data_IF_681177405315
#
_entry.id   IF_681177405315
#
_cell.length_a   1.000
_cell.length_b   1.000
_cell.length_c   1.000
_cell.angle_alpha   90.00
_cell.angle_beta   90.00
_cell.angle_gamma   90.00
#
_symmetry.space_group_name_H-M   'P 1'
#
loop_
_entity.id
_entity.type
_entity.pdbx_description
1 polymer ?
#
# COMPACT_ATOMS: atom_id res chain seq x y z
N UNK A 1 18.31 -5.96 -18.10
CA UNK A 1 19.61 -6.95 -16.68
C UNK A 1 18.95 -6.25 -15.93
N UNK A 2 18.43 -7.24 -14.88
CA UNK A 2 18.76 -6.04 -13.44
C UNK A 2 19.71 -6.96 -13.05
N UNK A 3 20.50 -5.77 -12.37
CA UNK A 3 21.58 -6.11 -11.48
C UNK A 3 21.74 -6.95 -10.28
N UNK A 4 22.59 -7.68 -10.37
CA UNK A 4 22.84 -8.71 -8.98
C UNK A 4 22.98 -7.53 -8.03
N UNK A 5 21.85 -7.76 -7.31
CA UNK A 5 22.08 -7.57 -5.93
C UNK A 5 22.78 -7.81 -5.12
N UNK A 6 23.99 -6.91 -5.12
CA UNK A 6 25.19 -7.56 -4.05
C UNK A 6 24.40 -8.04 -3.06
N UNK A 7 24.74 -9.43 -2.48
CA UNK A 7 24.28 -10.25 -1.45
C UNK A 7 25.52 -9.26 -0.10
N UNK A 8 25.19 -8.55 0.56
CA UNK A 8 25.83 -7.96 1.31
C UNK A 8 26.51 -9.02 2.29
N UNK A 9 28.00 -9.15 2.62
CA UNK A 9 28.34 -10.02 3.35
C UNK A 9 28.49 -9.95 5.20
N UNK A 10 28.22 -11.41 5.33
CA UNK A 10 28.13 -11.80 6.97
C UNK A 10 29.06 -10.86 7.70
N UNK A 11 28.78 -10.06 8.82
CA UNK A 11 29.55 -10.09 9.76
C UNK A 11 30.22 -10.72 10.83
N UNK A 12 31.53 -11.22 10.86
CA UNK A 12 32.25 -12.28 12.38
C UNK A 12 32.12 -11.21 13.48
N UNK A 13 31.63 -11.84 14.53
CA UNK A 13 31.86 -11.21 16.13
C UNK A 13 32.04 -12.72 16.74
N UNK A 14 32.43 -11.79 18.05
CA UNK A 14 32.82 -13.21 18.91
C UNK A 14 33.02 -12.86 20.49
N UNK A 15 33.10 -14.04 21.61
CA UNK A 15 33.56 -13.69 22.40
C UNK A 15 34.41 -14.93 23.28
N UNK A 16 35.43 -14.74 24.69
CA UNK A 16 35.52 -15.55 24.60
C UNK A 16 35.21 -15.77 26.52
N UNK A 17 35.71 -16.65 27.31
CA UNK A 17 34.84 -16.89 28.24
C UNK A 17 35.98 -17.98 28.96
N UNK A 18 37.31 -17.69 30.40
CA UNK A 18 38.01 -18.41 30.81
C UNK A 18 37.31 -19.44 31.17
N UNK A 19 37.47 -20.54 31.19
CA UNK A 19 37.25 -21.92 32.04
C UNK A 19 38.14 -22.88 32.40
N UNK A 20 38.11 -24.08 32.67
CA UNK A 20 38.53 -25.34 33.01
C UNK A 20 38.12 -26.40 33.08
N UNK A 21 38.83 -27.36 32.34
CA UNK A 21 38.64 -28.70 32.25
C UNK A 21 38.57 -29.67 33.69
N UNK A 22 37.26 -30.14 33.91
CA UNK A 22 37.72 -30.84 34.91
C UNK A 22 38.13 -32.54 34.45
N UNK A 23 37.73 -32.55 33.62
CA UNK A 23 37.12 -34.34 33.10
C UNK A 23 38.47 -34.71 31.82
N UNK A 24 37.83 -35.22 31.04
CA UNK A 24 38.10 -35.72 29.27
C UNK A 24 37.68 -35.26 28.33
N UNK A 25 38.28 -34.30 27.20
CA UNK A 25 38.03 -33.83 26.38
C UNK A 25 37.03 -34.89 25.60
N UNK A 26 37.33 -36.43 26.03
CA UNK A 26 36.66 -37.70 25.32
C UNK A 26 35.02 -37.38 25.87
N UNK A 27 35.18 -37.18 27.12
CA UNK A 27 33.17 -37.27 27.65
C UNK A 27 33.05 -35.91 27.00
N UNK A 28 33.37 -34.52 26.40
CA UNK A 28 32.93 -33.61 26.38
C UNK A 28 31.98 -34.16 24.88
N UNK A 29 33.34 -34.70 23.85
CA UNK A 29 32.88 -34.93 22.97
C UNK A 29 31.24 -35.80 22.68
N UNK A 30 31.20 -37.22 23.78
CA UNK A 30 30.05 -38.16 23.83
C UNK A 30 29.17 -37.35 24.79
N UNK A 31 29.51 -36.15 25.11
CA UNK A 31 28.33 -35.98 25.72
C UNK A 31 27.34 -35.17 24.49
N UNK A 32 28.25 -34.46 23.64
CA UNK A 32 27.60 -33.37 22.57
C UNK A 32 27.21 -34.28 21.59
N UNK A 33 27.46 -35.69 21.15
CA UNK A 33 26.96 -36.50 20.09
C UNK A 33 25.33 -36.35 19.88
N UNK A 34 24.63 -36.60 21.28
CA UNK A 34 23.79 -36.13 21.32
C UNK A 34 22.67 -35.43 20.44
N UNK A 35 23.55 -34.17 19.70
CA UNK A 35 23.19 -32.68 19.15
C UNK A 35 23.30 -33.70 17.50
N UNK A 36 22.54 -33.48 16.84
CA UNK A 36 22.14 -33.98 15.98
C UNK A 36 22.18 -32.92 14.95
N UNK A 37 22.12 -31.65 15.33
CA UNK A 37 22.36 -30.10 14.22
C UNK A 37 23.96 -29.74 14.16
N UNK A 38 24.90 -30.34 14.88
CA UNK A 38 26.34 -29.80 14.72
C UNK A 38 27.39 -31.15 14.35
N UNK A 39 28.46 -30.17 14.26
CA UNK A 39 29.35 -30.83 13.76
C UNK A 39 30.58 -30.47 14.81
N UNK A 40 30.96 -31.62 15.19
CA UNK A 40 32.16 -31.82 16.18
C UNK A 40 33.59 -32.25 15.79
N UNK A 41 34.60 -31.67 16.10
CA UNK A 41 35.72 -31.68 15.41
C UNK A 41 36.63 -31.59 16.71
N UNK A 42 37.35 -32.74 17.23
CA UNK A 42 38.56 -32.65 18.71
C UNK A 42 39.60 -32.96 17.32
N UNK A 43 40.47 -31.52 18.55
CA UNK A 43 41.90 -31.58 18.32
C UNK A 43 42.31 -32.38 19.87
N UNK A 44 43.60 -32.18 19.86
CA UNK A 44 44.73 -32.71 20.86
C UNK A 44 44.19 -32.11 21.95
N UNK A 45 43.77 -30.66 22.28
CA UNK A 45 43.86 -29.98 23.32
C UNK A 45 42.61 -28.84 23.16
N UNK A 46 41.55 -29.42 22.48
CA UNK A 46 40.20 -28.77 22.37
C UNK A 46 39.52 -29.32 21.50
N UNK A 47 37.98 -29.32 21.43
CA UNK A 47 36.68 -29.31 20.84
C UNK A 47 36.41 -28.41 20.33
N UNK A 48 35.70 -28.22 18.95
CA UNK A 48 35.24 -27.61 18.06
C UNK A 48 33.93 -27.66 17.93
N UNK A 49 33.15 -27.40 17.88
CA UNK A 49 31.31 -27.42 17.91
C UNK A 49 31.16 -26.50 16.66
N UNK A 50 30.95 -26.56 15.46
CA UNK A 50 30.13 -25.80 14.59
C UNK A 50 28.97 -26.30 14.61
N UNK A 51 27.92 -25.00 14.38
CA UNK A 51 26.56 -25.03 14.01
C UNK A 51 26.31 -24.05 12.60
N UNK A 52 26.06 -24.86 11.28
CA UNK A 52 25.47 -24.17 10.06
C UNK A 52 24.38 -23.71 9.96
N UNK A 53 23.97 -23.04 9.93
CA UNK A 53 22.42 -22.40 9.88
C UNK A 53 21.97 -22.76 8.47
N UNK A 54 22.77 -21.54 7.57
CA UNK A 54 22.95 -21.73 6.16
C UNK A 54 23.81 -21.50 5.46
N UNK A 55 24.06 -21.68 4.34
CA UNK A 55 24.98 -21.68 3.16
C UNK A 55 24.48 -20.11 2.30
N UNK A 56 25.73 -19.78 1.25
CA UNK A 56 25.19 -19.26 0.65
C UNK A 56 25.48 -19.81 -0.84
N UNK A 57 24.70 -19.02 -1.83
CA UNK A 57 24.80 -19.80 -3.30
C UNK A 57 25.82 -20.34 -3.97
N UNK A 58 27.07 -20.03 -3.46
CA UNK A 58 28.50 -21.09 -3.12
C UNK A 58 28.92 -22.39 -2.51
N UNK A 59 28.20 -22.34 -1.54
CA UNK A 59 27.83 -23.30 -0.17
C UNK A 59 28.72 -22.89 0.61
N UNK A 60 29.46 -21.74 0.60
CA UNK A 60 30.05 -21.44 1.86
C UNK A 60 29.38 -21.44 3.63
N UNK A 61 29.43 -21.45 4.53
CA UNK A 61 28.53 -20.75 5.29
C UNK A 61 28.22 -19.40 5.95
N UNK A 62 27.09 -19.30 5.76
CA UNK A 62 26.62 -17.84 5.24
C UNK A 62 26.24 -17.38 7.26
N UNK A 63 25.08 -18.46 7.75
CA UNK A 63 24.74 -18.19 8.63
C UNK A 63 25.07 -19.18 9.82
N UNK A 64 26.03 -19.13 10.87
CA UNK A 64 26.91 -20.42 11.42
C UNK A 64 27.44 -19.62 12.53
N UNK A 65 27.57 -20.54 13.97
CA UNK A 65 28.68 -20.20 14.95
C UNK A 65 29.37 -21.38 15.39
N UNK A 66 30.49 -21.23 15.98
CA UNK A 66 31.11 -22.22 16.43
C UNK A 66 31.39 -22.01 17.89
N UNK A 67 31.91 -22.72 18.59
CA UNK A 67 32.17 -22.62 19.91
C UNK A 67 33.44 -23.86 19.98
N UNK A 68 34.35 -23.53 20.74
CA UNK A 68 35.88 -23.94 20.44
C UNK A 68 35.95 -23.72 22.09
N UNK A 69 35.85 -25.23 22.91
CA UNK A 69 36.26 -25.53 24.52
C UNK A 69 37.88 -25.90 24.17
N UNK A 70 38.19 -24.80 24.33
CA UNK A 70 39.88 -25.34 24.97
C UNK A 70 40.07 -25.62 26.43
N UNK A 71 40.92 -26.02 26.64
CA UNK A 71 41.13 -26.60 28.96
C UNK A 71 41.30 -25.35 29.56
N UNK A 72 41.49 -24.15 29.22
CA UNK A 72 41.22 -23.17 29.78
C UNK A 72 40.43 -22.06 29.65
N UNK A 73 39.66 -21.87 28.41
CA UNK A 73 38.99 -21.10 27.35
C UNK A 73 37.89 -21.70 26.76
N UNK A 74 36.75 -20.87 26.64
CA UNK A 74 35.68 -21.25 25.51
C UNK A 74 35.51 -20.02 25.02
N UNK A 75 35.80 -20.24 23.75
CA UNK A 75 36.14 -19.17 22.08
C UNK A 75 34.91 -19.58 21.48
N UNK A 76 34.04 -18.15 21.54
CA UNK A 76 32.53 -17.98 20.85
C UNK A 76 32.89 -17.38 19.57
N UNK A 77 32.57 -17.86 18.27
CA UNK A 77 32.88 -17.27 16.83
C UNK A 77 31.46 -17.51 16.16
N UNK A 78 30.76 -16.51 16.00
CA UNK A 78 29.41 -16.36 15.01
C UNK A 78 29.45 -15.61 13.58
N UNK A 79 28.57 -15.57 12.59
CA UNK A 79 28.05 -14.51 12.12
C UNK A 79 26.61 -13.96 12.35
N UNK A 80 26.99 -13.09 11.55
CA UNK A 80 25.77 -12.19 12.02
C UNK A 80 25.37 -11.64 10.31
N UNK A 81 24.29 -12.33 9.42
CA UNK A 81 23.86 -11.48 8.24
C UNK A 81 22.88 -10.40 8.30
N UNK A 82 23.05 -9.25 7.40
CA UNK A 82 22.54 -8.25 7.35
C UNK A 82 20.89 -8.48 7.78
N UNK A 83 19.95 -9.51 7.52
CA UNK A 83 18.62 -9.30 7.80
C UNK A 83 18.55 -9.29 9.34
N UNK A 84 19.47 -9.89 10.08
CA UNK A 84 19.31 -10.85 11.53
C UNK A 84 19.91 -9.15 12.54
N UNK A 85 19.37 -8.62 13.49
CA UNK A 85 19.77 -7.86 14.51
C UNK A 85 20.73 -8.45 15.17
N UNK A 86 21.91 -7.80 15.52
CA UNK A 86 23.16 -8.27 16.23
C UNK A 86 23.01 -8.07 17.63
N UNK A 87 22.02 -7.49 17.90
CA UNK A 87 21.53 -7.90 19.82
C UNK A 87 21.01 -9.36 19.75
N UNK A 88 19.59 -9.66 18.73
CA UNK A 88 19.01 -10.88 18.59
C UNK A 88 20.33 -11.99 18.70
N UNK A 89 20.54 -12.03 17.32
CA UNK A 89 21.84 -12.86 17.29
C UNK A 89 22.56 -13.20 18.05
N UNK A 90 23.52 -12.48 19.05
CA UNK A 90 24.28 -12.42 20.19
C UNK A 90 23.08 -13.06 21.32
N UNK A 91 22.50 -12.94 21.39
CA UNK A 91 21.19 -13.52 22.34
C UNK A 91 21.08 -15.05 22.31
N UNK A 92 21.05 -15.15 20.90
CA UNK A 92 20.36 -16.42 20.30
C UNK A 92 21.57 -17.39 20.47
N UNK A 93 22.80 -17.12 20.23
CA UNK A 93 24.69 -17.38 20.45
C UNK A 93 24.62 -17.86 21.95
N UNK A 94 24.23 -17.03 22.92
CA UNK A 94 24.50 -17.21 24.16
C UNK A 94 23.70 -18.51 24.95
N UNK A 95 22.57 -17.95 24.19
CA UNK A 95 21.41 -19.90 24.60
C UNK A 95 21.79 -21.26 24.14
N UNK A 96 22.07 -20.67 22.57
CA UNK A 96 22.87 -22.13 22.84
C UNK A 96 24.29 -22.25 23.11
N UNK A 97 24.86 -21.33 23.70
CA UNK A 97 25.94 -21.55 24.52
C UNK A 97 25.52 -22.42 25.86
N UNK A 98 25.03 -21.69 26.44
CA UNK A 98 24.47 -22.22 28.13
C UNK A 98 23.49 -23.68 27.68
N UNK A 99 23.30 -23.86 26.30
CA UNK A 99 22.69 -25.49 26.37
C UNK A 99 24.37 -26.05 26.32
N UNK A 100 25.13 -26.09 25.37
CA UNK A 100 26.30 -26.87 25.07
C UNK A 100 26.76 -27.08 27.02
N UNK A 101 27.29 -25.54 27.69
CA UNK A 101 27.48 -25.39 28.58
C UNK A 101 27.10 -26.67 29.91
N UNK A 102 25.34 -26.55 29.46
CA UNK A 102 24.60 -27.14 30.73
C UNK A 102 24.64 -28.52 30.50
N UNK A 103 24.88 -29.29 29.06
CA UNK A 103 25.26 -30.99 28.91
C UNK A 103 26.81 -31.11 29.15
N UNK A 104 28.09 -30.31 29.55
CA UNK A 104 29.02 -30.43 29.62
C UNK A 104 29.55 -30.06 31.05
N UNK A 105 28.79 -29.93 32.15
CA UNK A 105 28.78 -29.09 33.65
C UNK A 105 29.51 -29.96 34.16
N UNK A 106 29.52 -31.27 33.97
CA UNK A 106 30.65 -32.61 34.86
C UNK A 106 31.84 -32.25 34.28
N UNK A 107 32.23 -32.05 33.34
CA UNK A 107 33.74 -32.14 32.74
C UNK A 107 33.95 -30.59 32.55
N UNK A 108 33.24 -29.23 32.38
CA UNK A 108 34.21 -28.43 32.24
C UNK A 108 33.26 -27.58 32.86
N UNK A 109 34.24 -26.88 33.38
CA UNK A 109 33.59 -25.42 34.52
C UNK A 109 33.92 -24.06 33.69
N UNK A 110 33.27 -23.04 33.56
CA UNK A 110 33.56 -21.87 32.93
C UNK A 110 33.15 -20.33 34.09
N UNK A 111 34.29 -19.52 34.08
CA UNK A 111 33.81 -18.50 34.68
C UNK A 111 32.84 -18.08 35.09
N UNK A 112 32.00 -18.21 35.94
CA UNK A 112 30.56 -17.99 36.41
C UNK A 112 30.36 -16.14 36.67
N UNK A 113 31.67 -15.54 36.72
CA UNK A 113 31.28 -14.21 37.22
C UNK A 113 31.52 -13.54 35.53
N UNK A 114 32.46 -14.09 34.34
CA UNK A 114 32.30 -13.29 33.15
C UNK A 114 31.25 -13.76 32.43
N UNK A 115 31.08 -14.83 32.83
CA UNK A 115 29.07 -15.57 32.32
C UNK A 115 28.00 -14.92 32.24
N UNK A 116 27.87 -14.39 33.69
CA UNK A 116 26.90 -13.64 34.04
C UNK A 116 26.81 -12.32 33.32
N UNK A 117 28.31 -11.65 33.38
CA UNK A 117 28.15 -10.20 32.74
C UNK A 117 27.92 -10.58 31.30
N UNK A 118 28.61 -11.32 30.65
CA UNK A 118 28.04 -11.33 29.23
C UNK A 118 26.55 -11.31 28.81
N UNK A 119 25.90 -12.43 29.89
CA UNK A 119 24.28 -12.51 29.98
C UNK A 119 23.69 -10.88 30.61
N UNK A 120 23.97 -10.75 31.35
CA UNK A 120 23.89 -9.28 31.99
C UNK A 120 23.92 -7.96 30.67
N UNK A 121 24.75 -7.90 29.97
CA UNK A 121 25.02 -7.06 28.74
C UNK A 121 24.14 -7.51 27.77
N UNK A 122 23.90 -9.04 27.13
CA UNK A 122 23.39 -8.97 25.98
C UNK A 122 21.61 -8.78 26.58
N UNK A 123 21.25 -9.19 28.24
CA UNK A 123 20.54 -8.21 28.19
C UNK A 123 19.86 -6.88 28.01
N UNK A 124 20.88 -6.02 28.83
CA UNK A 124 20.73 -4.86 28.80
C UNK A 124 20.75 -4.68 27.17
N UNK A 125 21.00 -4.97 25.83
CA UNK A 125 21.02 -4.50 25.08
C UNK A 125 19.84 -4.64 24.37
N UNK A 126 19.12 -6.00 24.76
CA UNK A 126 17.66 -6.40 24.30
C UNK A 126 16.69 -5.47 24.86
N UNK A 127 16.76 -4.98 26.52
CA UNK A 127 15.81 -4.49 26.89
C UNK A 127 15.61 -2.95 26.14
N UNK A 128 17.17 -2.75 26.16
CA UNK A 128 17.18 -1.20 25.31
C UNK A 128 16.31 -1.17 24.19
N UNK A 129 16.96 -2.20 23.02
CA UNK A 129 16.43 -2.33 21.69
C UNK A 129 14.64 -2.59 22.15
N UNK A 130 13.49 -3.36 22.62
CA UNK A 130 12.78 -3.28 22.62
C UNK A 130 12.06 -1.94 23.29
N UNK A 131 12.78 -1.28 24.26
CA UNK A 131 12.54 0.23 24.72
C UNK A 131 11.66 1.61 23.33
N UNK A 132 13.40 0.84 22.74
CA UNK A 132 13.57 2.09 21.50
C UNK A 132 12.35 1.40 20.21
N UNK A 133 12.51 0.13 20.19
CA UNK A 133 10.89 -0.45 19.04
C UNK A 133 9.28 0.64 19.63
N UNK A 134 9.45 0.23 21.00
CA UNK A 134 8.33 0.33 21.35
C UNK A 134 7.88 1.70 21.40
N UNK A 135 9.02 2.86 21.42
CA UNK A 135 8.75 4.27 21.72
C UNK A 135 8.63 4.52 20.12
N UNK A 136 9.03 4.09 18.61
CA UNK A 136 9.33 4.62 17.58
C UNK A 136 7.70 3.95 17.19
N UNK A 137 7.30 2.71 17.24
CA UNK A 137 5.81 1.97 17.11
C UNK A 137 4.84 2.76 18.02
N UNK A 138 4.42 3.41 18.72
CA UNK A 138 3.70 4.29 19.71
C UNK A 138 3.92 5.52 18.57
N UNK A 139 4.79 6.54 18.14
CA UNK A 139 5.03 7.89 17.48
C UNK A 139 4.36 7.48 16.44
N UNK A 140 4.96 5.92 15.26
CA UNK A 140 4.15 6.18 14.39
C UNK A 140 2.75 5.72 14.62
N UNK A 141 1.91 4.63 15.84
CA UNK A 141 0.60 4.50 15.97
C UNK A 141 0.25 6.04 15.97
N UNK A 142 0.56 6.88 16.64
CA UNK A 142 -0.22 8.10 17.33
C UNK A 142 -0.28 9.29 15.74
N UNK A 143 1.03 9.06 14.68
CA UNK A 143 1.07 9.84 13.44
C UNK A 143 0.04 8.46 12.53
N UNK A 144 -0.58 7.25 12.53
CA UNK A 144 -1.27 6.97 11.94
C UNK A 144 -2.68 7.66 12.34
N UNK A 145 -2.91 7.03 13.48
CA UNK A 145 -3.94 8.03 14.20
C UNK A 145 -4.37 9.28 13.92
N UNK A 146 -3.53 10.13 13.23
CA UNK A 146 -4.03 11.56 13.21
C UNK A 146 -4.21 11.54 12.03
N UNK A 147 -3.95 10.58 11.44
CA UNK A 147 -3.88 10.95 9.58
C UNK A 147 -5.18 10.24 9.04
N UNK A 148 -5.71 9.09 9.94
CA UNK A 148 -6.98 8.27 9.76
C UNK A 148 -7.88 9.64 10.42
N UNK A 149 -7.99 10.01 11.41
CA UNK A 149 -8.58 11.12 11.39
C UNK A 149 -9.05 12.16 10.75
N UNK A 150 -8.08 12.38 10.05
CA UNK A 150 -7.98 14.09 8.96
C UNK A 150 -8.41 13.08 7.78
N UNK A 151 -8.22 11.87 7.19
CA UNK A 151 -9.30 11.20 6.34
C UNK A 151 -10.91 11.45 6.41
N UNK A 152 -10.74 11.08 7.64
CA UNK A 152 -12.47 10.79 8.22
C UNK A 152 -12.97 11.89 7.64
N UNK A 153 -12.68 12.90 8.30
CA UNK A 153 -13.08 14.41 8.07
C UNK A 153 -13.38 14.76 6.41
N UNK A 154 -12.44 14.93 5.83
CA UNK A 154 -11.90 14.80 4.68
C UNK A 154 -13.03 14.13 3.76
N UNK A 155 -13.29 12.74 4.00
CA UNK A 155 -14.06 12.28 3.43
C UNK A 155 -15.73 12.88 3.96
N UNK A 156 -16.10 13.01 5.04
CA UNK A 156 -17.21 13.78 5.40
C UNK A 156 -17.40 15.00 4.38
N UNK A 157 -16.46 15.80 4.32
CA UNK A 157 -16.54 17.02 3.89
C UNK A 157 -16.87 16.75 2.30
N UNK A 158 -16.13 15.85 1.80
CA UNK A 158 -16.54 15.67 0.55
C UNK A 158 -17.98 15.07 -0.07
N UNK A 159 -18.77 14.11 1.08
CA UNK A 159 -19.96 13.75 1.06
C UNK A 159 -21.00 14.91 0.62
N UNK A 160 -20.64 15.70 2.08
CA UNK A 160 -21.40 17.03 1.82
C UNK A 160 -21.29 17.83 0.50
N UNK A 161 -20.20 17.67 0.17
CA UNK A 161 -20.18 18.64 -1.55
C UNK A 161 -20.83 17.79 -2.05
N UNK A 162 -20.72 16.11 -2.42
CA UNK A 162 -21.50 15.17 -3.58
C UNK A 162 -23.08 15.99 -3.02
N UNK A 163 -23.24 15.61 -2.25
CA UNK A 163 -24.75 15.63 -1.55
C UNK A 163 -25.67 17.39 -2.15
N UNK A 164 -24.39 18.33 -1.69
CA UNK A 164 -25.07 19.73 -2.45
C UNK A 164 -24.96 20.00 -3.88
N UNK A 165 -23.73 19.39 -4.79
CA UNK A 165 -23.51 19.70 -5.89
C UNK A 165 -25.00 18.89 -6.78
N UNK A 166 -24.89 17.35 -6.04
CA UNK A 166 -26.14 16.91 -6.31
C UNK A 166 -27.53 17.41 -6.27
N UNK A 167 -28.28 18.20 -5.37
CA UNK A 167 -28.81 18.57 -5.70
C UNK A 167 -29.21 20.16 -6.50
N UNK A 168 -27.96 21.14 -6.71
CA UNK A 168 -28.18 21.85 -7.22
C UNK A 168 -28.37 21.16 -8.91
N UNK A 169 -27.95 19.62 -9.07
CA UNK A 169 -27.97 19.70 -10.26
C UNK A 169 -28.94 19.17 -10.52
N UNK A 170 -30.18 18.86 -9.74
CA UNK A 170 -31.71 18.34 -9.63
C UNK A 170 -32.51 19.89 -9.88
N UNK A 171 -32.21 20.98 -9.27
CA UNK A 171 -32.62 22.11 -9.73
C UNK A 171 -32.33 22.56 -10.92
N UNK A 172 -30.99 22.70 -11.15
CA UNK A 172 -30.56 23.02 -12.95
C UNK A 172 -31.74 22.49 -13.95
N UNK A 173 -31.80 21.06 -13.29
CA UNK A 173 -32.57 19.97 -14.32
C UNK A 173 -33.71 20.82 -14.40
N UNK A 174 -34.42 20.74 -13.47
CA UNK A 174 -36.21 20.86 -13.05
C UNK A 174 -35.93 22.37 -13.70
N UNK A 175 -35.92 23.71 -13.90
CA UNK A 175 -35.43 25.04 -14.31
C UNK A 175 -35.25 24.59 -15.88
N UNK A 176 -34.54 23.94 -16.36
CA UNK A 176 -34.05 23.80 -17.88
C UNK A 176 -35.34 22.79 -18.59
N UNK A 177 -35.93 21.96 -18.01
CA UNK A 177 -37.21 21.31 -18.04
C UNK A 177 -38.32 22.70 -18.42
N UNK A 178 -38.61 23.32 -17.23
CA UNK A 178 -39.43 24.13 -17.43
C UNK A 178 -39.48 25.35 -18.93
N UNK A 179 -37.98 26.11 -18.94
CA UNK A 179 -37.48 26.74 -19.57
C UNK A 179 -37.86 25.86 -21.15
N UNK A 180 -37.22 24.98 -21.23
CA UNK A 180 -38.17 23.80 -22.62
C UNK A 180 -39.65 24.14 -22.98
N UNK A 181 -40.51 23.90 -21.88
CA UNK A 181 -41.97 23.67 -22.18
C UNK A 181 -42.04 25.13 -22.50
N UNK A 182 -41.55 26.14 -21.89
CA UNK A 182 -42.25 27.70 -22.28
C UNK A 182 -41.52 27.97 -23.21
N UNK A 183 -40.03 27.13 -23.95
CA UNK A 183 -39.73 28.03 -25.37
C UNK A 183 -40.64 26.85 -26.14
N UNK A 184 -41.14 26.14 -26.40
CA UNK A 184 -42.10 25.31 -27.36
C UNK A 184 -43.47 25.84 -27.23
N UNK A 185 -44.06 26.49 -25.91
CA UNK A 185 -45.14 27.06 -26.26
C UNK A 185 -44.86 28.25 -26.36
N UNK A 186 -43.82 29.16 -26.99
CA UNK A 186 -43.56 30.29 -26.85
C UNK A 186 -43.48 30.16 -28.83
N UNK A 187 -42.63 28.95 -29.08
CA UNK A 187 -42.44 28.73 -30.33
C UNK A 187 -44.06 28.33 -31.29
N UNK A 188 -44.94 27.83 -30.67
CA UNK A 188 -46.44 27.39 -30.69
C UNK A 188 -47.03 28.83 -30.92
N UNK A 189 -47.19 29.36 -30.06
CA UNK A 189 -47.81 30.90 -30.20
C UNK A 189 -47.19 32.17 -31.15
N UNK A 190 -46.40 31.54 -31.89
CA UNK A 190 -45.40 32.00 -33.02
C UNK A 190 -45.88 31.17 -33.97
N UNK A 191 -46.15 30.22 -34.19
CA UNK A 191 -46.75 29.35 -35.44
C UNK A 191 -48.32 29.79 -35.93
N UNK A 192 -48.85 29.72 -34.69
CA UNK A 192 -50.41 30.56 -34.83
C UNK A 192 -50.28 31.63 -35.12
N UNK A 193 -49.68 32.89 -34.21
CA UNK A 193 -49.88 34.48 -35.08
C UNK A 193 -49.16 33.97 -36.49
N UNK A 194 -48.24 33.16 -36.93
CA UNK A 194 -47.88 33.22 -38.17
C UNK A 194 -48.89 33.11 -39.31
N UNK A 195 -49.77 31.97 -38.57
CA UNK A 195 -50.75 31.36 -39.27
C UNK A 195 -51.60 31.99 -40.08
N UNK A 196 -51.91 32.82 -38.98
CA UNK A 196 -53.33 34.14 -38.77
C UNK A 196 -52.54 35.09 -39.95
N UNK A 197 -51.40 35.86 -39.80
CA UNK A 197 -50.64 36.89 -40.93
C UNK A 197 -50.90 36.29 -41.62
N UNK A 198 -50.46 34.87 -42.29
CA UNK A 198 -50.62 34.51 -43.89
C UNK A 198 -51.97 34.24 -44.14
N UNK A 199 -53.30 34.09 -43.42
CA UNK A 199 -54.66 33.73 -43.58
C UNK A 199 -55.13 35.47 -43.92
N UNK A 200 -54.72 36.12 -43.17
CA UNK A 200 -55.11 37.49 -43.20
C UNK A 200 -54.06 38.39 -45.29
N UNK A 201 -52.91 37.89 -45.28
CA UNK A 201 -52.51 38.14 -46.04
C UNK A 201 -53.03 37.79 -47.29
N UNK A 202 -53.28 36.66 -47.67
CA UNK A 202 -54.08 35.44 -49.03
C UNK A 202 -55.53 36.11 -48.68
N UNK A 203 -56.27 37.07 -47.62
CA UNK A 203 -57.45 37.37 -47.88
C UNK A 203 -57.19 38.93 -48.61
N UNK A 204 -56.28 39.41 -47.91
CA UNK A 204 -56.27 40.95 -48.16
C UNK A 204 -55.47 40.68 -50.09
N UNK A 205 -55.16 39.53 -50.68
CA UNK A 205 -54.55 39.45 -51.92
C UNK A 205 -55.03 38.77 -52.91
N UNK A 206 -56.25 38.64 -52.41
CA UNK A 206 -57.21 37.81 -53.68
C UNK A 206 -57.20 36.63 -53.50
N UNK A 207 -56.90 35.92 -52.56
CA UNK A 207 -56.79 34.26 -52.48
C UNK A 207 -55.12 33.93 -53.01
N UNK A 208 -54.40 34.91 -53.64
CA UNK A 208 -52.69 34.54 -53.72
C UNK A 208 -52.09 34.90 -52.72
N UNK A 209 -50.83 34.43 -53.03
CA UNK A 209 -49.77 34.53 -51.77
C UNK A 209 -48.04 34.35 -52.98
N UNK A 210 -47.63 35.44 -52.66
CA UNK A 210 -46.04 35.82 -53.09
C UNK A 210 -45.08 35.81 -51.82
N UNK A 211 -44.48 34.34 -51.94
CA UNK A 211 -43.39 33.85 -51.03
C UNK A 211 -42.54 34.89 -50.57
N UNK A 212 -42.11 35.22 -51.65
CA UNK A 212 -40.84 36.26 -51.65
C UNK A 212 -41.39 37.50 -50.80
N UNK A 213 -42.48 38.08 -51.13
CA UNK A 213 -42.99 39.51 -50.67
C UNK A 213 -43.63 39.60 -49.73
N UNK A 214 -44.29 38.36 -49.17
CA UNK A 214 -44.73 38.46 -47.38
C UNK A 214 -43.82 37.88 -46.71
N UNK A 215 -42.67 37.37 -47.16
CA UNK A 215 -41.22 37.00 -46.48
C UNK A 215 -40.65 38.12 -46.31
N UNK A 216 -40.20 38.90 -46.98
CA UNK A 216 -39.68 40.81 -47.15
C UNK A 216 -40.21 41.41 -46.37
N UNK A 217 -41.65 41.11 -46.11
CA UNK A 217 -42.76 42.13 -45.38
C UNK A 217 -42.66 41.88 -43.51
N UNK A 218 -42.97 40.43 -43.58
CA UNK A 218 -43.02 40.16 -42.22
C UNK A 218 -41.37 39.28 -41.39
N UNK A 219 -40.65 39.89 -42.14
CA UNK A 219 -39.41 39.19 -42.01
C UNK A 219 -39.49 37.71 -41.36
N UNK A 220 -40.18 36.73 -42.38
CA UNK A 220 -40.03 35.50 -41.75
C UNK A 220 -39.01 34.84 -42.99
N UNK A 221 -38.71 33.50 -43.02
CA UNK A 221 -38.01 32.39 -43.67
C UNK A 221 -38.83 31.99 -44.66
N UNK A 222 -38.59 32.01 -46.38
CA UNK A 222 -39.49 31.26 -47.20
C UNK A 222 -39.81 29.71 -46.54
N UNK A 223 -38.59 28.72 -46.68
CA UNK A 223 -39.45 27.51 -45.60
C UNK A 223 -40.26 27.46 -44.78
N UNK A 224 -40.31 28.36 -44.20
CA UNK A 224 -41.29 28.47 -42.95
C UNK A 224 -42.36 28.85 -43.54
N UNK A 225 -42.45 29.66 -44.12
CA UNK A 225 -44.30 29.88 -44.78
C UNK A 225 -44.88 29.20 -45.59
N UNK A 226 -43.63 28.19 -46.39
CA UNK A 226 -44.31 27.05 -46.84
C UNK A 226 -44.83 25.88 -46.31
N UNK A 227 -44.27 25.62 -44.96
CA UNK A 227 -44.78 24.55 -44.21
C UNK A 227 -46.19 25.04 -43.86
N UNK A 228 -46.02 26.41 -43.34
CA UNK A 228 -47.15 26.81 -42.36
C UNK A 228 -48.81 26.80 -43.91
N UNK A 229 -48.28 27.10 -44.74
CA UNK A 229 -49.27 26.87 -46.65
C UNK A 229 -49.53 25.62 -46.55
N UNK A 230 -48.55 24.45 -45.97
CA UNK A 230 -48.94 23.31 -46.17
C UNK A 230 -49.92 22.92 -45.11
N UNK A 231 -49.77 22.98 -44.08
CA UNK A 231 -50.62 22.57 -42.75
C UNK A 231 -51.91 23.47 -43.07
N UNK A 232 -51.72 24.20 -43.67
CA UNK A 232 -53.31 25.24 -43.72
C UNK A 232 -53.99 24.46 -44.57
N UNK A 233 -53.26 24.31 -45.95
CA UNK A 233 -54.37 22.89 -47.10
C UNK A 233 -54.27 22.13 -45.98
N UNK A 234 -53.76 20.70 -45.12
CA UNK A 234 -53.89 19.87 -44.81
C UNK A 234 -55.14 20.16 -43.90
N UNK A 235 -55.10 21.12 -43.01
CA UNK A 235 -56.31 21.30 -42.28
C UNK A 235 -57.61 22.15 -42.79
N UNK A 236 -57.42 21.94 -44.38
CA UNK A 236 -58.68 22.47 -44.90
C UNK A 236 -59.65 24.17 -44.63
N UNK A 237 -58.16 24.61 -44.30
CA UNK A 237 -58.41 26.54 -43.80
C UNK A 237 -58.49 27.05 -45.56
N UNK A 238 -56.94 26.09 -46.56
CA UNK A 238 -57.23 26.52 -47.87
C UNK A 238 -57.20 25.36 -48.85
N UNK A 239 -57.38 26.04 -49.58
CA UNK A 239 -57.84 24.65 -51.16
C UNK A 239 -57.00 25.76 -52.32
N UNK A 240 -55.07 24.51 -52.46
CA UNK A 240 -54.55 24.30 -53.37
C UNK A 240 -55.17 25.12 -54.82
N UNK A 241 -54.95 25.83 -55.42
CA UNK A 241 -55.50 25.61 -56.62
C UNK A 241 -54.14 25.82 -57.53
N UNK A 242 -54.68 24.34 -58.33
CA UNK A 242 -53.07 24.11 -59.75
C UNK A 242 -52.76 25.36 -60.60
#
# INVERSE_FOLDING_TARGET
MPEATETKKPVIDGFKIKGKLKGKISNIVSALQSITFIEIAQEKNAVNIAYVESRDINKNPYLFSIIKIKEDEVEVIYSITPEISPTKRRMDIIRYLLNILSLIGDDYEVDSKVLLQIIDEALKKVTQSISLDYSKLYTEYDALKKEVADLKKKNERLTQQVDALTSQNYELKSENDQLKIRVEQLEKMSEEALKVKVQNWIIEHNGTINLPEFCKTHNVPESRVEEILNQLVSEGYLVAVD
#
